data_IF_253636850731
#
_entry.id   IF_253636850731
#
_cell.length_a   1.000
_cell.length_b   1.000
_cell.length_c   1.000
_cell.angle_alpha   90.00
_cell.angle_beta   90.00
_cell.angle_gamma   90.00
#
_symmetry.space_group_name_H-M   'P 1'
#
loop_
_entity.id
_entity.type
_entity.pdbx_description
1 polymer ?
#
# COMPACT_ATOMS: atom_id res chain seq x y z
N UNK A 1 -4.23 -1.78 -19.94
CA UNK A 1 -4.89 -2.58 -19.05
C UNK A 1 -4.26 -3.23 -17.84
N UNK A 2 -3.40 -4.58 -18.73
CA UNK A 2 -2.71 -5.81 -17.80
C UNK A 2 -2.06 -5.23 -16.72
N UNK A 3 -1.30 -3.85 -16.71
CA UNK A 3 -0.63 -3.14 -15.32
C UNK A 3 -1.66 -3.06 -14.60
N UNK A 4 -2.51 -2.52 -15.12
CA UNK A 4 -3.45 -1.96 -14.00
C UNK A 4 -4.25 -2.60 -13.27
N UNK A 5 -4.52 -3.77 -14.05
CA UNK A 5 -4.99 -5.21 -13.31
C UNK A 5 -4.14 -5.80 -12.22
N UNK A 6 -2.87 -6.04 -12.77
CA UNK A 6 -1.71 -6.24 -12.07
C UNK A 6 -1.63 -5.59 -10.27
N UNK A 7 -1.28 -3.87 -10.78
CA UNK A 7 -1.66 -3.12 -10.05
C UNK A 7 -2.74 -2.95 -8.75
N UNK A 8 -3.84 -3.55 -9.55
CA UNK A 8 -5.01 -3.65 -8.54
C UNK A 8 -4.85 -4.80 -7.64
N UNK A 9 -4.60 -5.67 -8.32
CA UNK A 9 -4.56 -7.17 -7.58
C UNK A 9 -2.87 -7.04 -6.54
N UNK A 10 -1.92 -5.89 -6.68
CA UNK A 10 -0.62 -6.08 -5.93
C UNK A 10 -1.11 -4.98 -4.58
N UNK A 11 -1.91 -3.84 -4.91
CA UNK A 11 -2.18 -3.04 -3.70
C UNK A 11 -3.04 -4.15 -2.97
N UNK A 12 -4.02 -4.79 -3.49
CA UNK A 12 -5.00 -6.00 -2.34
C UNK A 12 -3.97 -7.11 -1.84
N UNK A 13 -3.12 -7.60 -1.94
CA UNK A 13 -2.19 -8.42 -2.08
C UNK A 13 -1.26 -7.35 -0.54
N UNK A 14 -0.75 -6.47 -0.33
CA UNK A 14 0.15 -5.23 0.23
C UNK A 14 -1.15 -5.24 1.32
N UNK A 15 -2.49 -4.79 0.86
CA UNK A 15 -3.21 -4.50 2.02
C UNK A 15 -3.26 -5.62 2.92
N UNK A 16 -4.24 -7.23 2.69
CA UNK A 16 -4.26 -7.93 3.28
C UNK A 16 -2.97 -8.94 3.69
N UNK A 17 -1.88 -8.25 3.48
CA UNK A 17 -0.63 -9.03 4.26
C UNK A 17 0.65 -7.56 4.30
N UNK A 18 -0.07 -6.36 5.21
CA UNK A 18 0.68 -5.15 4.98
C UNK A 18 2.12 -5.26 6.26
N UNK A 19 1.26 -6.44 7.53
CA UNK A 19 2.38 -6.22 8.86
C UNK A 19 3.63 -7.14 8.27
N UNK A 20 3.22 -8.60 7.53
CA UNK A 20 3.81 -9.71 7.69
C UNK A 20 5.04 -9.02 6.28
N UNK A 21 4.59 -8.59 5.39
CA UNK A 21 5.27 -7.91 4.38
C UNK A 21 6.05 -6.93 4.99
N UNK A 22 5.96 -5.54 6.07
CA UNK A 22 6.38 -4.40 6.15
C UNK A 22 7.59 -5.12 7.58
N UNK A 23 6.72 -5.77 8.19
CA UNK A 23 7.96 -6.72 8.99
C UNK A 23 9.05 -7.24 8.37
N UNK A 24 9.02 -7.89 7.18
CA UNK A 24 10.07 -8.29 6.53
C UNK A 24 10.85 -7.68 5.89
N UNK A 25 10.23 -6.51 4.79
CA UNK A 25 11.02 -5.82 4.15
C UNK A 25 11.60 -4.95 5.18
N UNK A 26 11.50 -4.29 6.18
CA UNK A 26 11.89 -3.33 6.68
C UNK A 26 12.86 -3.63 8.33
N UNK A 27 12.59 -4.81 8.29
CA UNK A 27 13.28 -5.61 9.65
C UNK A 27 13.11 -5.08 11.21
N UNK A 28 12.05 -5.32 11.47
CA UNK A 28 11.02 -4.71 12.05
C UNK A 28 11.44 -5.69 13.68
N UNK A 29 11.47 -5.62 14.81
CA UNK A 29 11.79 -5.89 16.26
C UNK A 29 11.45 -7.06 16.04
N UNK A 30 11.70 -8.25 16.36
CA UNK A 30 10.82 -9.49 16.44
C UNK A 30 9.56 -9.50 17.73
N UNK A 31 9.76 -8.36 18.81
CA UNK A 31 8.83 -8.17 19.70
C UNK A 31 7.60 -7.46 19.28
N UNK A 32 7.42 -7.27 17.88
CA UNK A 32 6.29 -6.21 17.53
C UNK A 32 5.27 -7.47 16.43
N UNK A 33 5.32 -8.34 17.10
CA UNK A 33 4.60 -9.52 16.42
C UNK A 33 3.07 -9.43 16.62
N UNK A 34 1.94 -9.07 15.74
CA UNK A 34 1.04 -8.49 16.61
C UNK A 34 -0.12 -10.00 16.15
N UNK A 35 -1.34 -10.23 16.40
CA UNK A 35 -1.94 -11.46 16.98
C UNK A 35 -2.52 -11.73 15.16
N UNK A 36 -3.05 -12.12 14.94
CA UNK A 36 -3.40 -13.31 13.54
C UNK A 36 -4.69 -12.42 13.34
N UNK A 37 -5.36 -11.76 14.25
CA UNK A 37 -6.75 -11.16 13.99
C UNK A 37 -6.49 -9.57 13.95
N UNK A 38 -5.34 -8.78 14.44
CA UNK A 38 -5.05 -7.54 14.38
C UNK A 38 -4.18 -7.25 12.98
N UNK A 39 -4.59 -8.12 11.89
CA UNK A 39 -3.78 -7.76 10.43
C UNK A 39 -5.01 -7.05 9.67
N UNK A 40 -4.46 -5.47 10.14
CA UNK A 40 -5.77 -4.65 8.87
C UNK A 40 -5.98 -3.47 9.78
N UNK A 41 -6.80 -2.24 9.11
CA UNK A 41 -7.20 -0.84 10.06
C UNK A 41 -7.66 -1.43 10.97
N UNK A 42 -7.11 -0.24 12.08
CA UNK A 42 -7.91 -0.04 13.53
C UNK A 42 -8.17 1.10 13.94
N UNK A 43 -9.73 1.40 14.44
CA UNK A 43 -10.17 2.50 14.82
C UNK A 43 -9.16 3.21 16.02
N UNK A 44 -8.84 2.24 16.56
CA UNK A 44 -7.78 2.89 17.90
C UNK A 44 -6.30 3.15 17.53
N UNK A 45 -6.41 2.98 16.39
CA UNK A 45 -4.50 3.11 15.42
C UNK A 45 -4.61 3.58 14.20
N UNK A 46 -3.58 4.66 14.27
CA UNK A 46 -3.82 4.65 12.44
C UNK A 46 -2.39 3.92 12.19
N UNK A 47 -1.50 3.10 12.33
CA UNK A 47 -0.04 2.70 12.47
C UNK A 47 -0.29 1.43 11.01
N UNK A 48 -1.21 1.18 10.87
CA UNK A 48 -1.58 0.23 9.52
C UNK A 48 -1.42 1.17 8.51
N UNK A 49 -2.06 1.99 8.18
CA UNK A 49 -2.01 3.06 7.25
C UNK A 49 -0.51 3.51 7.00
N UNK A 50 0.66 4.09 7.65
CA UNK A 50 1.67 3.95 7.77
C UNK A 50 2.66 3.62 7.23
N UNK A 51 2.35 1.35 7.47
CA UNK A 51 3.04 0.21 6.98
C UNK A 51 2.43 0.36 5.68
N UNK A 52 1.24 0.57 5.40
CA UNK A 52 0.67 0.41 3.73
C UNK A 52 1.53 1.47 3.14
N UNK A 53 1.74 2.37 3.24
CA UNK A 53 2.22 3.45 2.38
C UNK A 53 3.62 3.19 2.29
N UNK A 54 4.48 2.49 3.37
CA UNK A 54 6.02 2.21 3.35
C UNK A 54 5.89 0.84 2.04
N UNK A 55 4.91 0.41 2.02
CA UNK A 55 4.85 -1.10 0.82
C UNK A 55 4.25 -0.33 -0.37
N UNK A 56 3.12 0.24 -0.31
CA UNK A 56 2.90 1.36 -1.24
C UNK A 56 3.89 1.78 -2.18
N UNK A 57 4.75 2.82 -1.77
CA UNK A 57 5.77 3.30 -2.19
C UNK A 57 7.15 2.44 -2.81
N UNK A 58 7.64 1.27 -1.99
CA UNK A 58 8.31 0.51 -2.43
C UNK A 58 7.81 -0.49 -3.90
N UNK A 59 6.51 -0.68 -4.15
CA UNK A 59 6.01 -1.07 -5.22
C UNK A 59 6.10 0.02 -6.02
N UNK A 60 5.77 1.06 -6.02
CA UNK A 60 6.09 2.19 -7.40
C UNK A 60 7.77 2.70 -7.58
N UNK A 61 8.84 2.17 -6.49
CA UNK A 61 9.94 2.66 -6.48
C UNK A 61 10.70 1.60 -7.64
N UNK A 62 9.90 0.18 -7.02
CA UNK A 62 10.46 -0.88 -7.96
C UNK A 62 9.41 -0.58 -9.13
N UNK A 63 8.37 -0.20 -9.67
CA UNK A 63 8.36 -0.22 -10.84
C UNK A 63 8.72 1.07 -11.96
N UNK A 64 9.03 1.91 -11.21
CA UNK A 64 9.65 3.05 -11.22
C UNK A 64 11.12 2.34 -11.83
N UNK A 65 12.17 1.63 -11.33
CA UNK A 65 13.66 1.51 -11.43
C UNK A 65 13.65 0.42 -12.32
N UNK A 66 12.95 -0.90 -11.67
CA UNK A 66 13.02 -1.86 -12.24
C UNK A 66 12.45 -2.38 -13.31
N UNK A 67 11.41 -2.06 -13.58
CA UNK A 67 9.81 -2.41 -14.65
C UNK A 67 10.04 -1.26 -15.93
N UNK A 68 9.85 0.06 -15.67
CA UNK A 68 9.85 1.10 -16.52
C UNK A 68 10.88 1.22 -17.54
N UNK A 69 12.52 0.68 -17.00
CA UNK A 69 13.62 0.62 -17.97
C UNK A 69 13.50 -0.93 -18.98
N UNK A 70 12.42 -1.79 -18.68
CA UNK A 70 12.17 -3.15 -20.08
C UNK A 70 11.01 -2.62 -20.23
N UNK A 71 9.70 -2.00 -19.85
CA UNK A 71 8.68 -2.09 -20.36
C UNK A 71 8.84 -0.63 -21.48
N UNK A 72 9.70 -0.25 -21.96
CA UNK A 72 9.88 1.25 -22.35
C UNK A 72 9.64 1.01 -24.47
N UNK A 73 8.77 0.48 -25.05
CA UNK A 73 8.01 -0.13 -25.97
C UNK A 73 7.38 1.12 -26.50
N UNK A 74 6.88 1.82 -25.64
CA UNK A 74 6.00 2.89 -25.93
C UNK A 74 6.45 4.08 -25.18
N UNK A 75 7.17 4.94 -24.81
CA UNK A 75 7.72 5.50 -23.84
C UNK A 75 6.74 7.13 -23.95
N UNK A 76 5.95 7.60 -25.27
CA UNK A 76 5.04 8.58 -25.21
C UNK A 76 3.51 8.06 -24.11
N UNK A 77 3.23 7.08 -25.15
CA UNK A 77 1.99 6.41 -24.34
C UNK A 77 1.71 5.72 -23.26
N UNK A 78 2.89 4.77 -22.68
CA UNK A 78 3.28 3.69 -21.88
C UNK A 78 4.11 4.28 -20.42
N UNK A 79 4.14 4.26 -19.32
CA UNK A 79 5.11 4.49 -18.03
C UNK A 79 4.80 3.68 -16.97
N UNK A 80 5.47 2.89 -16.84
CA UNK A 80 4.35 2.50 -15.52
C UNK A 80 4.46 2.34 -14.55
N UNK A 81 5.80 3.26 -14.22
CA UNK A 81 6.13 4.01 -12.64
C UNK A 81 5.00 5.02 -12.50
N UNK A 82 4.34 5.82 -13.80
CA UNK A 82 3.88 7.06 -13.49
C UNK A 82 2.09 6.38 -12.86
N UNK A 83 2.26 5.25 -14.36
CA UNK A 83 0.74 4.17 -14.09
C UNK A 83 0.73 3.34 -12.56
N UNK A 84 1.82 2.76 -11.84
CA UNK A 84 2.20 2.20 -10.89
C UNK A 84 1.21 3.95 -10.02
N UNK A 85 2.23 5.12 -9.65
CA UNK A 85 1.68 5.90 -8.84
C UNK A 85 0.46 6.40 -8.92
N UNK A 86 -0.25 6.63 -10.08
CA UNK A 86 -1.56 6.99 -10.09
C UNK A 86 -2.96 5.92 -9.67
N UNK A 87 -2.52 4.97 -9.91
CA UNK A 87 -3.27 3.32 -9.89
C UNK A 87 -3.45 3.22 -7.98
N UNK A 88 -2.04 3.25 -7.37
CA UNK A 88 -1.81 2.92 -5.92
C UNK A 88 -2.69 3.88 -5.13
N UNK A 89 -2.05 5.46 -5.79
CA UNK A 89 -2.56 6.32 -4.93
C UNK A 89 -4.07 6.38 -4.99
N UNK A 90 -4.40 5.81 -6.30
CA UNK A 90 -6.42 5.94 -6.37
C UNK A 90 -6.98 5.00 -5.30
N UNK A 91 -6.54 3.88 -5.21
CA UNK A 91 -6.77 2.91 -4.33
C UNK A 91 -6.64 2.91 -2.60
N UNK A 92 -5.57 3.66 -2.55
CA UNK A 92 -5.05 3.81 -1.27
C UNK A 92 -6.15 5.06 -0.59
N UNK A 93 -6.25 6.27 -1.60
CA UNK A 93 -7.12 7.73 -1.29
C UNK A 93 -8.65 6.91 -1.05
N UNK A 94 -9.29 6.15 -1.84
CA UNK A 94 -10.65 5.60 -1.30
C UNK A 94 -10.40 4.63 -0.06
N UNK A 95 -9.64 3.79 0.11
CA UNK A 95 -9.54 2.95 1.41
C UNK A 95 -9.59 3.86 2.72
N UNK A 96 -8.37 5.25 2.67
CA UNK A 96 -8.18 6.26 3.71
C UNK A 96 -9.23 7.14 3.97
N UNK A 97 -9.70 7.08 3.22
CA UNK A 97 -11.32 8.11 3.29
C UNK A 97 -12.09 7.25 4.00
N UNK A 98 -12.42 6.50 3.85
CA UNK A 98 -13.59 5.56 4.54
C UNK A 98 -13.03 5.22 6.02
N UNK A 99 -11.99 4.95 6.09
CA UNK A 99 -11.30 4.68 7.57
C UNK A 99 -11.22 6.01 8.15
N UNK A 100 -11.09 7.07 7.36
CA UNK A 100 -10.90 8.48 8.36
C UNK A 100 -12.39 8.91 8.89
N UNK A 101 -13.48 8.65 7.71
CA UNK A 101 -14.97 8.87 8.17
C UNK A 101 -15.24 7.93 8.84
N UNK A 102 -14.68 6.64 9.19
CA UNK A 102 -14.70 5.65 10.43
C UNK A 102 -14.17 6.17 11.83
N UNK A 103 -13.03 6.69 11.40
CA UNK A 103 -12.05 7.58 12.47
C UNK A 103 -13.25 8.57 13.25
N UNK A 104 -13.27 9.27 12.24
CA UNK A 104 -14.48 11.28 12.72
C UNK A 104 -15.69 10.26 13.78
N UNK A 105 -16.24 9.25 13.37
CA UNK A 105 -17.55 8.90 13.88
C UNK A 105 -16.96 8.27 15.40
N UNK A 106 -16.16 7.51 15.70
CA UNK A 106 -15.81 6.70 16.64
C UNK A 106 -15.17 7.05 17.13
N UNK A 107 -14.50 7.84 17.15
CA UNK A 107 -12.87 8.62 17.93
C UNK A 107 -12.40 8.23 18.80
N UNK A 108 -12.18 6.61 18.63
CA UNK A 108 -11.45 6.08 19.26
C UNK A 108 -9.85 6.31 19.59
N UNK A 109 -9.24 6.58 18.52
CA UNK A 109 -7.95 6.52 18.35
C UNK A 109 -7.66 7.80 19.23
N UNK A 110 -6.53 7.70 20.46
CA UNK A 110 -6.20 9.02 21.12
C UNK A 110 -5.14 9.97 20.28
N UNK A 111 -4.41 10.14 19.22
CA UNK A 111 -3.66 10.46 18.42
C UNK A 111 -3.64 11.97 18.31
#
# INVERSE_FOLDING_TARGET
>A
DCAIACLKSTYQFLFENCYELFSREFQVDPAEKLEPGEQGPRLDSVDFWYKLISLIVSVIDEDKNSYAPVLNQFPQEFNIGQLSSATMWSMFAMDVKYALEEHELHRKCKS
#
